data_IF_212989008804
#
_entry.id   IF_212989008804
#
_cell.length_a   1.000
_cell.length_b   1.000
_cell.length_c   1.000
_cell.angle_alpha   90.00
_cell.angle_beta   90.00
_cell.angle_gamma   90.00
#
_symmetry.space_group_name_H-M   'P 1'
#
loop_
_entity.id
_entity.type
_entity.pdbx_description
1 polymer ?
#
# COMPACT_ATOMS: atom_id res chain seq x y z
N UNK A 1 -4.62 4.53 -23.55
CA UNK A 1 -3.45 3.79 -22.86
C UNK A 1 -2.09 3.63 -24.00
N UNK A 2 -1.42 4.14 -22.81
CA UNK A 2 0.30 4.52 -23.17
C UNK A 2 0.84 3.26 -23.57
N UNK A 3 1.36 3.19 -24.42
CA UNK A 3 2.12 1.98 -24.73
C UNK A 3 3.54 1.54 -24.07
N UNK A 4 4.39 2.67 -24.18
CA UNK A 4 5.63 2.94 -23.42
C UNK A 4 5.21 2.84 -22.33
N UNK A 5 4.30 3.21 -21.00
CA UNK A 5 3.91 3.13 -19.78
C UNK A 5 3.85 1.54 -19.33
N UNK A 6 2.91 0.98 -20.77
CA UNK A 6 2.96 -0.53 -20.45
C UNK A 6 4.33 -1.12 -20.74
N UNK A 7 4.85 -0.93 -21.39
CA UNK A 7 6.03 -2.09 -21.94
C UNK A 7 7.07 -1.14 -20.30
N UNK A 8 6.92 -0.10 -19.91
CA UNK A 8 7.78 0.34 -18.17
C UNK A 8 7.40 -0.66 -17.61
N UNK A 9 6.71 -0.87 -17.41
CA UNK A 9 5.30 -1.76 -16.42
C UNK A 9 6.15 -2.74 -16.08
N UNK A 10 6.70 -3.51 -17.06
CA UNK A 10 7.53 -4.85 -16.94
C UNK A 10 8.90 -4.34 -16.30
N UNK A 11 9.54 -3.39 -17.01
CA UNK A 11 10.67 -3.27 -16.06
C UNK A 11 10.50 -3.08 -14.91
N UNK A 12 9.66 -1.98 -14.63
CA UNK A 12 8.97 -1.96 -13.16
C UNK A 12 8.78 -2.85 -11.68
N UNK A 13 8.27 -3.60 -12.54
CA UNK A 13 7.71 -5.24 -11.73
C UNK A 13 9.09 -6.53 -11.60
N UNK A 14 9.99 -6.24 -12.55
CA UNK A 14 11.26 -6.53 -12.40
C UNK A 14 12.43 -6.12 -11.67
N UNK A 15 12.27 -4.80 -11.57
CA UNK A 15 12.81 -3.85 -10.43
C UNK A 15 12.43 -4.25 -8.82
N UNK A 16 10.88 -4.72 -8.40
CA UNK A 16 10.04 -5.23 -7.58
C UNK A 16 10.43 -6.73 -6.96
N UNK A 17 10.57 -7.62 -7.84
CA UNK A 17 11.05 -8.29 -7.77
C UNK A 17 12.87 -8.54 -7.96
N UNK A 18 13.46 -7.93 -7.91
CA UNK A 18 15.09 -7.93 -8.34
C UNK A 18 15.54 -7.25 -6.93
N UNK A 19 14.72 -6.12 -6.00
CA UNK A 19 15.27 -5.64 -5.23
C UNK A 19 14.53 -6.44 -3.44
N UNK A 20 13.46 -7.03 -4.24
CA UNK A 20 12.60 -7.13 -3.16
C UNK A 20 10.76 -6.22 -3.17
N UNK A 21 9.91 -6.94 -2.65
CA UNK A 21 8.89 -6.14 -2.77
C UNK A 21 8.68 -4.51 -1.61
N UNK A 22 9.01 -4.74 -0.34
CA UNK A 22 8.94 -3.68 0.65
C UNK A 22 9.99 -3.23 0.33
N UNK A 23 11.69 -2.76 -0.14
CA UNK A 23 12.58 -2.05 -0.27
C UNK A 23 11.88 -1.53 -1.71
N UNK A 24 11.16 -1.54 -2.71
CA UNK A 24 10.59 -1.28 -3.86
C UNK A 24 9.57 -0.24 -3.35
N UNK A 25 8.92 -0.56 -1.71
CA UNK A 25 7.71 0.30 -1.94
C UNK A 25 8.19 1.27 -0.56
N UNK A 26 9.74 1.19 -0.10
CA UNK A 26 10.50 1.94 0.04
C UNK A 26 11.06 3.26 -0.20
N UNK A 27 11.61 2.48 -1.43
CA UNK A 27 11.61 3.99 -2.52
C UNK A 27 10.57 4.74 -3.34
N UNK A 28 9.10 3.98 -3.30
CA UNK A 28 7.84 4.84 -3.47
C UNK A 28 7.59 5.34 -2.36
N UNK A 29 8.26 5.74 -1.13
CA UNK A 29 7.64 6.61 -0.02
C UNK A 29 8.89 7.77 -0.36
N UNK A 30 10.36 7.22 -0.48
CA UNK A 30 11.20 8.40 -0.82
C UNK A 30 10.69 9.50 -1.46
N UNK A 31 10.15 8.95 -2.87
CA UNK A 31 9.62 9.81 -4.19
C UNK A 31 8.32 10.37 -3.33
N UNK A 32 7.47 9.81 -3.08
CA UNK A 32 5.97 10.08 -2.45
C UNK A 32 6.46 11.72 -1.18
N UNK A 33 7.58 11.62 -0.55
CA UNK A 33 8.04 12.88 0.65
C UNK A 33 8.44 13.89 -0.48
N UNK A 34 9.52 13.61 -1.81
CA UNK A 34 10.15 14.65 -2.12
C UNK A 34 9.08 15.26 -3.05
N UNK A 35 8.12 14.78 -3.64
CA UNK A 35 6.88 15.25 -4.76
C UNK A 35 6.06 15.57 -4.09
N UNK A 36 5.06 15.26 -2.80
CA UNK A 36 4.49 15.97 -1.48
C UNK A 36 5.11 17.38 -1.27
N UNK A 37 6.23 17.17 -1.41
CA UNK A 37 6.97 18.14 -0.10
C UNK A 37 6.92 19.77 -1.59
N UNK A 38 7.59 19.35 -2.73
CA UNK A 38 7.57 20.18 -4.26
C UNK A 38 6.56 20.45 -4.45
N UNK A 39 5.38 20.22 -4.47
CA UNK A 39 3.98 20.43 -4.41
C UNK A 39 3.36 21.31 -3.36
N UNK A 40 4.02 20.68 -2.09
CA UNK A 40 3.17 22.23 -0.91
C UNK A 40 3.94 23.45 -1.25
N UNK A 41 5.20 22.95 -1.69
CA UNK A 41 5.86 24.51 -1.90
C UNK A 41 5.39 25.44 -2.95
N UNK A 42 4.23 24.53 -4.48
CA UNK A 42 4.05 25.61 -5.11
C UNK A 42 4.61 25.03 -6.63
N UNK A 43 5.22 23.54 -6.77
CA UNK A 43 6.02 23.17 -7.72
C UNK A 43 4.72 22.39 -8.27
N UNK A 44 5.53 21.88 -9.66
CA UNK A 44 4.60 20.94 -10.60
C UNK A 44 4.98 19.60 -9.93
N UNK A 45 3.49 18.37 -9.84
CA UNK A 45 3.89 17.25 -9.55
C UNK A 45 4.60 16.35 -10.16
N UNK A 46 5.78 16.20 -10.55
CA UNK A 46 5.93 15.07 -12.05
C UNK A 46 6.54 14.35 -11.35
N UNK A 47 6.34 13.72 -9.89
CA UNK A 47 7.28 13.07 -9.57
C UNK A 47 6.13 11.75 -8.64
N UNK A 48 5.53 12.31 -8.37
CA UNK A 48 4.49 11.02 -7.60
C UNK A 48 3.54 10.55 -8.46
N UNK A 49 2.67 11.46 -9.43
CA UNK A 49 2.17 10.34 -10.27
C UNK A 49 2.63 9.87 -11.25
N UNK A 50 4.42 10.20 -11.72
CA UNK A 50 4.73 9.48 -12.60
C UNK A 50 5.71 8.48 -12.37
N UNK A 51 6.50 8.37 -11.38
CA UNK A 51 7.18 7.70 -10.39
C UNK A 51 7.01 7.12 -9.28
N UNK A 52 6.88 7.77 -8.28
CA UNK A 52 5.97 7.14 -7.35
C UNK A 52 4.74 6.19 -7.55
N UNK A 53 3.86 7.02 -8.11
CA UNK A 53 2.46 5.72 -8.27
C UNK A 53 3.12 5.86 -9.62
N UNK A 54 3.26 5.45 -10.58
CA UNK A 54 3.62 5.34 -11.97
C UNK A 54 4.20 3.90 -12.27
N UNK A 55 4.37 3.82 -13.70
CA UNK A 55 5.13 2.58 -14.12
C UNK A 55 6.82 2.14 -13.82
N UNK A 56 6.84 3.33 -13.12
CA UNK A 56 8.30 2.76 -12.03
C UNK A 56 8.43 2.05 -10.82
N UNK A 57 7.82 2.87 -10.04
CA UNK A 57 8.18 2.51 -8.15
C UNK A 57 6.55 1.96 -8.12
N UNK A 58 5.20 2.48 -8.76
CA UNK A 58 3.77 2.01 -8.68
C UNK A 58 3.74 0.82 -7.54
N UNK A 59 3.04 1.26 -6.20
CA UNK A 59 2.64 0.09 -5.42
C UNK A 59 2.17 -0.96 -6.17
N UNK A 60 1.43 -0.39 -7.36
CA UNK A 60 0.61 -1.39 -7.86
C UNK A 60 1.28 -2.46 -9.53
N UNK A 61 2.72 -2.29 -9.48
CA UNK A 61 3.76 -2.69 -10.42
C UNK A 61 4.60 -3.30 -9.76
N UNK A 62 6.00 -2.31 -9.25
CA UNK A 62 6.71 -2.53 -8.64
C UNK A 62 6.87 -3.36 -7.11
N UNK A 63 5.78 -2.83 -6.32
CA UNK A 63 5.63 -4.17 -4.59
C UNK A 63 4.13 -5.53 -5.58
N UNK A 64 3.57 -5.01 -6.34
CA UNK A 64 2.84 -5.77 -6.63
C UNK A 64 3.39 -7.28 -7.51
N UNK A 65 4.37 -7.06 -8.29
CA UNK A 65 5.66 -7.85 -9.02
C UNK A 65 6.63 -8.76 -8.17
N UNK A 66 7.06 -7.55 -7.05
CA UNK A 66 7.70 -8.53 -5.79
C UNK A 66 7.39 -9.42 -5.02
N UNK A 67 5.56 -9.10 -4.38
CA UNK A 67 4.91 -9.97 -4.36
C UNK A 67 4.32 -11.00 -4.91
N UNK A 68 4.19 -11.11 -6.44
CA UNK A 68 3.99 -12.38 -6.78
C UNK A 68 5.13 -12.78 -7.70
N UNK A 69 6.40 -12.25 -7.36
CA UNK A 69 8.08 -13.11 -7.45
C UNK A 69 8.02 -13.24 -6.45
N UNK A 70 7.93 -13.02 -5.32
CA UNK A 70 8.14 -13.77 -3.88
C UNK A 70 7.25 -14.97 -3.97
N UNK A 71 6.07 -15.13 -4.14
CA UNK A 71 5.24 -16.22 -3.98
C UNK A 71 5.37 -17.30 -5.25
N UNK A 72 5.94 -16.95 -6.20
CA UNK A 72 6.32 -17.99 -7.44
C UNK A 72 7.51 -18.64 -6.74
N UNK A 73 8.47 -17.65 -5.53
CA UNK A 73 9.83 -17.99 -5.84
C UNK A 73 9.48 -19.05 -4.56
N UNK A 74 8.52 -18.94 -3.53
CA UNK A 74 8.06 -19.70 -2.68
C UNK A 74 7.30 -21.12 -2.97
N UNK A 75 6.67 -21.24 -4.10
CA UNK A 75 6.08 -22.16 -4.83
C UNK A 75 7.18 -22.94 -5.50
N UNK A 76 7.92 -22.77 -5.89
CA UNK A 76 9.30 -23.03 -6.38
C UNK A 76 10.30 -23.75 -5.82
N UNK A 77 10.05 -23.64 -4.13
CA UNK A 77 10.83 -23.76 -3.31
C UNK A 77 12.34 -22.68 -3.46
N UNK A 78 12.46 -21.79 -4.00
CA UNK A 78 14.14 -21.14 -3.49
C UNK A 78 13.81 -20.50 -3.32
N UNK A 79 12.40 -19.91 -2.47
CA UNK A 79 12.21 -19.10 -1.14
C UNK A 79 11.85 -19.64 0.07
N UNK A 80 12.20 -19.69 1.02
CA UNK A 80 11.16 -19.82 2.39
C UNK A 80 10.49 -19.92 2.41
N UNK A 81 9.31 -18.82 1.94
CA UNK A 81 8.32 -18.52 2.33
C UNK A 81 7.45 -17.51 1.22
N UNK A 82 6.48 -18.01 0.14
CA UNK A 82 5.84 -16.84 -0.17
C UNK A 82 5.30 -15.73 -0.04
N UNK A 83 5.19 -15.88 1.60
CA UNK A 83 4.91 -14.37 2.33
C UNK A 83 6.53 -13.45 2.51
N UNK A 84 7.55 -13.66 2.03
CA UNK A 84 8.12 -13.49 2.33
C UNK A 84 8.27 -11.69 1.16
N UNK A 85 8.09 -10.94 1.71
CA UNK A 85 7.93 -9.56 1.01
C UNK A 85 9.63 -8.68 0.71
N UNK A 86 10.55 -9.42 2.12
CA UNK A 86 11.78 -8.89 2.50
C UNK A 86 13.00 -9.00 1.43
N UNK A 87 12.78 -10.14 1.26
CA UNK A 87 14.26 -10.98 0.73
C UNK A 87 14.29 -10.02 -1.04
N UNK A 88 15.57 -9.74 -1.23
CA UNK A 88 16.41 -9.52 -2.79
C UNK A 88 16.16 -10.82 -3.13
N UNK A 89 15.27 -11.04 -4.34
CA UNK A 89 15.32 -12.33 -5.24
C UNK A 89 16.35 -12.55 -6.28
N UNK A 90 17.31 -11.34 -6.48
CA UNK A 90 18.26 -11.33 -7.29
C UNK A 90 19.04 -12.27 -7.00
N UNK A 91 19.05 -12.62 -5.87
CA UNK A 91 20.06 -13.52 -4.71
C UNK A 91 19.84 -14.66 -5.26
N UNK A 92 18.80 -15.07 -5.68
CA UNK A 92 18.11 -16.19 -6.31
C UNK A 92 19.09 -16.99 -7.23
N UNK A 93 19.34 -15.73 -8.75
CA UNK A 93 19.92 -16.18 -9.65
C UNK A 93 18.90 -17.35 -10.31
N UNK A 94 17.67 -16.82 -10.07
CA UNK A 94 16.91 -17.17 -11.17
C UNK A 94 16.10 -16.43 -12.18
N UNK A 95 16.32 -16.43 -13.32
CA UNK A 95 15.96 -15.45 -14.22
C UNK A 95 14.29 -15.23 -14.32
N UNK A 96 13.33 -16.60 -13.91
CA UNK A 96 12.31 -16.95 -14.31
C UNK A 96 11.43 -16.08 -13.25
N UNK A 97 11.92 -16.08 -11.66
CA UNK A 97 11.49 -15.47 -10.84
C UNK A 97 11.09 -13.67 -11.09
N UNK A 98 12.66 -13.45 -11.81
CA UNK A 98 12.18 -11.71 -11.98
C UNK A 98 11.45 -11.89 -13.34
N UNK A 99 11.25 -12.52 -13.95
CA UNK A 99 10.14 -12.72 -15.00
C UNK A 99 9.15 -12.51 -14.75
N UNK A 100 8.57 -12.89 -13.85
CA UNK A 100 7.57 -12.95 -13.15
C UNK A 100 7.00 -11.90 -12.38
N UNK A 101 8.25 -11.58 -11.79
CA UNK A 101 7.71 -10.09 -11.36
C UNK A 101 7.50 -8.66 -12.56
N UNK A 102 8.21 -8.83 -13.52
CA UNK A 102 7.93 -7.86 -14.68
C UNK A 102 6.64 -8.46 -14.99
N UNK A 103 5.89 -9.47 -15.64
CA UNK A 103 4.92 -10.24 -15.76
C UNK A 103 3.20 -9.54 -14.75
N UNK A 104 4.08 -9.56 -13.92
CA UNK A 104 3.05 -8.85 -12.63
C UNK A 104 3.17 -7.12 -12.75
N UNK A 105 4.17 -6.62 -13.10
CA UNK A 105 3.71 -5.11 -13.72
C UNK A 105 2.70 -4.77 -14.52
N UNK A 106 2.81 -5.49 -15.57
CA UNK A 106 2.12 -5.56 -16.79
C UNK A 106 0.48 -6.23 -16.11
N UNK A 107 0.47 -7.06 -15.98
CA UNK A 107 -0.62 -7.30 -14.97
C UNK A 107 -1.10 -5.57 -14.21
N UNK A 108 -0.96 -5.42 -13.35
CA UNK A 108 -0.98 -4.53 -12.08
C UNK A 108 -1.03 -3.15 -13.40
N UNK A 109 -0.58 -3.00 -14.03
CA UNK A 109 -0.57 -1.61 -15.09
C UNK A 109 -2.17 -1.73 -15.54
N UNK A 110 -2.93 -2.99 -16.69
CA UNK A 110 -3.61 -3.12 -17.18
C UNK A 110 -4.67 -2.97 -16.00
N UNK A 111 -4.83 -3.55 -14.73
CA UNK A 111 -5.83 -3.64 -13.66
C UNK A 111 -5.95 -2.15 -13.49
N UNK A 112 -5.01 -1.29 -13.57
CA UNK A 112 -4.90 -0.20 -13.20
C UNK A 112 -5.92 0.51 -14.05
N UNK A 113 -5.19 0.52 -14.89
CA UNK A 113 -6.07 1.12 -16.33
C UNK A 113 -7.53 0.82 -16.74
N UNK A 114 -8.04 -0.34 -16.23
CA UNK A 114 -9.20 -1.05 -16.18
C UNK A 114 -10.55 -0.17 -15.19
N UNK A 115 -9.83 -0.30 -13.88
CA UNK A 115 -10.88 0.59 -12.60
C UNK A 115 -10.40 1.54 -12.59
N UNK A 116 -9.34 2.59 -13.39
CA UNK A 116 -9.53 3.99 -13.30
C UNK A 116 -10.00 4.66 -14.83
N UNK A 117 -9.32 4.00 -15.83
CA UNK A 117 -10.00 4.77 -16.79
C UNK A 117 -11.53 4.02 -17.48
N UNK A 118 -11.64 3.06 -17.39
CA UNK A 118 -12.67 2.39 -17.90
C UNK A 118 -14.06 2.28 -16.84
N UNK A 119 -13.61 1.84 -15.23
CA UNK A 119 -14.85 2.03 -14.45
C UNK A 119 -14.61 3.27 -13.99
N UNK A 120 -14.12 4.36 -13.48
CA UNK A 120 -14.11 5.44 -12.71
C UNK A 120 -14.08 5.47 -11.50
N UNK A 121 -13.90 4.38 -10.80
CA UNK A 121 -14.08 4.46 -9.60
C UNK A 121 -13.46 5.06 -8.65
N UNK A 122 -14.36 5.78 -7.78
CA UNK A 122 -13.56 6.94 -7.13
C UNK A 122 -12.32 6.77 -5.85
N UNK A 123 -11.85 5.74 -5.79
CA UNK A 123 -10.86 4.96 -4.68
C UNK A 123 -9.54 4.82 -5.01
N UNK A 124 -8.88 4.07 -3.95
CA UNK A 124 -7.62 4.37 -4.20
C UNK A 124 -6.90 3.16 -5.08
N UNK A 125 -6.62 3.53 -6.47
CA UNK A 125 -6.48 2.87 -7.86
C UNK A 125 -5.16 2.21 -7.71
N UNK A 126 -4.42 2.54 -6.95
CA UNK A 126 -3.05 1.69 -6.61
C UNK A 126 -3.12 0.44 -5.46
N UNK A 127 -4.06 0.79 -4.30
CA UNK A 127 -4.24 -0.12 -3.69
C UNK A 127 -5.05 -0.82 -3.88
N UNK A 128 -6.15 -0.75 -4.51
CA UNK A 128 -7.11 -1.83 -5.25
C UNK A 128 -6.58 -2.71 -6.61
N UNK A 129 -5.55 -2.14 -7.28
CA UNK A 129 -5.00 -2.98 -7.92
C UNK A 129 -4.11 -4.12 -7.47
N UNK A 130 -2.91 -3.43 -6.15
CA UNK A 130 -2.29 -4.58 -5.42
C UNK A 130 -3.29 -5.51 -4.97
N UNK A 131 -4.42 -5.11 -4.58
CA UNK A 131 -5.26 -6.80 -4.18
C UNK A 131 -5.59 -7.63 -5.02
N UNK A 132 -5.95 -6.89 -6.20
CA UNK A 132 -6.40 -7.85 -7.26
C UNK A 132 -5.26 -8.92 -8.08
N UNK A 133 -3.97 -7.96 -7.96
CA UNK A 133 -2.74 -8.63 -8.37
C UNK A 133 -2.56 -9.63 -7.51
N UNK A 134 -2.33 -9.51 -6.03
CA UNK A 134 -2.32 -10.36 -5.19
C UNK A 134 -3.23 -11.77 -4.88
N UNK A 135 -4.17 -11.32 -4.96
CA UNK A 135 -5.60 -12.53 -5.18
C UNK A 135 -4.91 -13.46 -6.34
N UNK A 136 -4.71 -12.77 -7.47
CA UNK A 136 -4.42 -13.63 -8.67
C UNK A 136 -3.07 -14.35 -8.04
N UNK A 137 -2.23 -13.73 -7.61
CA UNK A 137 -0.62 -14.40 -7.38
C UNK A 137 -1.22 -15.54 -6.26
N UNK A 138 -2.22 -15.32 -5.66
CA UNK A 138 -2.25 -16.42 -4.40
C UNK A 138 -3.08 -17.54 -5.14
N UNK A 139 -3.49 -17.49 -5.99
CA UNK A 139 -4.42 -18.40 -6.58
C UNK A 139 -4.03 -19.52 -7.63
N UNK A 140 -2.69 -18.05 -8.55
CA UNK A 140 -1.93 -19.28 -9.26
C UNK A 140 -0.64 -19.75 -8.72
N UNK A 141 -0.10 -19.37 -7.53
CA UNK A 141 0.67 -19.78 -6.93
C UNK A 141 0.47 -20.08 -5.69
N UNK A 142 -0.10 -19.81 -4.91
CA UNK A 142 -0.27 -20.76 -3.56
C UNK A 142 -1.15 -21.85 -3.55
N UNK A 143 -1.16 -22.86 -2.46
CA UNK A 143 -1.88 -23.48 -2.32
C UNK A 143 -3.16 -23.97 -0.66
N UNK A 144 -2.48 -22.59 0.06
CA UNK A 144 -3.38 -22.38 1.05
C UNK A 144 -4.74 -21.90 0.94
N UNK A 145 -5.37 -21.45 -0.08
CA UNK A 145 -6.97 -20.78 -0.54
C UNK A 145 -6.68 -19.33 -0.22
N UNK A 146 -8.06 -18.77 -0.31
CA UNK A 146 -7.87 -17.59 -0.03
C UNK A 146 -7.34 -17.06 1.10
N UNK A 147 -7.99 -17.13 2.15
CA UNK A 147 -7.61 -16.74 3.76
C UNK A 147 -6.92 -17.78 4.64
N UNK A 148 -5.96 -18.62 2.96
CA UNK A 148 -4.97 -19.95 4.06
C UNK A 148 -5.85 -20.74 5.48
N UNK A 149 -5.20 -21.77 5.77
CA UNK A 149 -5.64 -22.76 5.99
C UNK A 149 -5.10 -23.20 7.63
N UNK A 150 -5.71 -23.15 8.28
CA UNK A 150 -5.52 -22.77 10.04
C UNK A 150 -5.07 -24.71 10.23
N UNK A 151 -4.17 -25.19 11.11
CA UNK A 151 -4.43 -26.78 11.66
C UNK A 151 -5.84 -27.27 12.16
N UNK A 152 -6.03 -28.04 12.30
CA UNK A 152 -7.38 -28.82 12.81
C UNK A 152 -8.29 -28.08 14.16
N UNK A 153 -6.99 -28.37 15.07
CA UNK A 153 -6.97 -27.60 16.42
C UNK A 153 -6.41 -26.28 16.54
N UNK A 154 -6.17 -25.61 15.61
CA UNK A 154 -5.97 -23.81 15.44
C UNK A 154 -7.47 -22.89 15.36
N UNK A 155 -7.76 -22.00 16.10
CA UNK A 155 -8.85 -21.51 15.60
C UNK A 155 -8.40 -20.18 15.46
N UNK A 156 -8.54 -19.98 14.13
CA UNK A 156 -8.60 -18.65 13.43
C UNK A 156 -8.55 -17.19 14.06
N UNK A 157 -7.41 -16.81 14.43
CA UNK A 157 -8.02 -15.34 15.00
C UNK A 157 -7.83 -14.17 13.63
N UNK A 158 -8.82 -13.78 13.87
CA UNK A 158 -9.33 -12.32 12.74
C UNK A 158 -8.90 -10.85 13.54
N UNK A 159 -9.09 -10.54 14.65
CA UNK A 159 -8.31 -9.40 15.18
C UNK A 159 -7.29 -10.14 16.00
N UNK A 160 -6.45 -9.02 16.13
CA UNK A 160 -5.73 -9.24 17.46
C UNK A 160 -5.57 -9.13 18.66
N UNK A 161 -5.81 -10.40 19.57
CA UNK A 161 -7.00 -9.28 20.93
C UNK A 161 -5.85 -9.05 22.33
N UNK A 162 -6.27 -8.74 23.37
CA UNK A 162 -5.55 -8.46 24.28
C UNK A 162 -5.08 -6.94 24.61
N UNK A 163 -3.84 -6.86 25.04
CA UNK A 163 -2.86 -5.90 24.67
C UNK A 163 -2.44 -5.49 23.17
N UNK A 164 -2.48 -6.47 22.51
CA UNK A 164 -2.19 -6.24 21.04
C UNK A 164 -3.46 -5.16 20.38
N UNK A 165 -4.57 -5.73 20.33
CA UNK A 165 -5.69 -4.76 20.65
C UNK A 165 -5.85 -3.07 20.83
N UNK A 166 -5.28 -2.88 21.96
CA UNK A 166 -4.88 -1.51 22.77
C UNK A 166 -3.96 -0.91 21.71
N UNK A 167 -2.85 -1.79 21.83
CA UNK A 167 -1.56 -1.02 21.03
C UNK A 167 -1.91 -0.42 20.05
N UNK A 168 -2.60 -1.47 19.10
CA UNK A 168 -3.46 -0.88 17.51
C UNK A 168 -4.26 0.32 17.51
N UNK A 169 -5.23 -0.27 18.98
CA UNK A 169 -6.14 1.26 18.78
C UNK A 169 -5.20 3.01 19.15
N UNK A 170 -4.17 2.43 20.41
CA UNK A 170 -2.93 3.97 20.91
C UNK A 170 -2.43 4.12 19.63
N UNK A 171 -1.83 3.49 18.97
CA UNK A 171 -1.26 3.52 17.59
C UNK A 171 -2.35 4.55 16.71
N UNK A 172 -3.09 3.63 16.33
CA UNK A 172 -4.18 4.60 15.03
C UNK A 172 -4.32 6.04 15.78
N UNK A 173 -4.63 6.26 17.72
CA UNK A 173 -4.92 7.46 18.28
C UNK A 173 -3.99 8.38 17.93
N UNK A 174 -2.69 7.78 18.45
CA UNK A 174 -1.38 8.74 18.32
C UNK A 174 -1.13 8.97 16.52
N UNK A 175 -1.36 8.44 15.66
CA UNK A 175 -0.86 8.79 14.07
C UNK A 175 -1.71 9.55 14.02
N UNK A 176 -3.34 9.05 13.89
CA UNK A 176 -4.46 9.85 13.78
C UNK A 176 -4.25 11.49 14.50
N UNK A 177 -4.43 11.73 15.81
CA UNK A 177 -4.06 12.80 16.44
C UNK A 177 -2.37 13.89 15.84
N UNK A 178 -1.45 13.42 15.50
CA UNK A 178 -0.70 13.67 15.06
C UNK A 178 -0.97 14.30 13.52
N UNK A 179 -1.09 13.89 12.51
CA UNK A 179 -1.89 14.05 11.30
C UNK A 179 -2.61 15.20 11.28
N UNK A 180 -4.18 15.33 12.67
CA UNK A 180 -4.84 15.91 12.58
C UNK A 180 -4.67 17.42 12.92
N UNK A 181 -3.58 16.92 13.84
CA UNK A 181 -2.95 18.37 14.22
C UNK A 181 -2.02 19.15 13.57
N UNK A 182 -1.40 18.74 12.72
CA UNK A 182 -0.61 19.19 11.81
C UNK A 182 -1.82 19.49 10.29
N UNK A 183 -2.71 18.92 10.35
CA UNK A 183 -3.68 19.37 9.28
C UNK A 183 -4.22 20.89 9.76
N UNK A 184 -4.55 21.11 11.03
CA UNK A 184 -5.20 22.33 11.72
C UNK A 184 -4.04 23.25 11.40
N UNK A 185 -2.74 23.12 12.04
CA UNK A 185 -1.48 23.75 11.84
C UNK A 185 -1.37 24.49 10.45
N UNK A 186 -1.35 23.37 9.80
CA UNK A 186 -1.53 23.99 8.13
C UNK A 186 -2.46 25.09 7.71
N UNK A 187 -3.62 24.86 8.23
CA UNK A 187 -4.81 25.88 7.82
C UNK A 187 -4.57 26.92 8.41
N UNK A 188 -4.47 27.02 10.28
CA UNK A 188 -4.07 28.05 10.96
C UNK A 188 -2.43 29.00 10.23
N UNK A 189 -1.83 28.61 9.76
CA UNK A 189 -0.51 29.04 9.23
C UNK A 189 -0.74 29.71 7.76
N UNK A 190 -2.15 29.35 6.97
CA UNK A 190 -2.36 29.89 6.33
C UNK A 190 -1.83 29.15 4.80
N UNK A 191 -1.94 28.17 4.68
CA UNK A 191 -1.00 27.12 4.05
C UNK A 191 -2.14 27.18 3.00
N UNK A 192 -1.89 27.52 1.49
CA UNK A 192 -2.43 26.94 0.31
C UNK A 192 -3.80 25.48 0.31
N UNK A 193 -5.05 25.95 -0.27
CA UNK A 193 -5.81 24.19 -0.71
C UNK A 193 -4.63 23.48 -1.13
N UNK A 194 -4.15 23.89 -1.99
CA UNK A 194 -3.09 22.97 -3.09
C UNK A 194 -2.31 22.21 -2.19
N UNK A 195 -1.38 23.40 -1.32
CA UNK A 195 -0.47 22.56 -0.48
C UNK A 195 -1.10 21.41 0.83
N UNK A 196 -2.30 22.16 0.87
CA UNK A 196 -3.12 20.96 1.94
C UNK A 196 -3.53 19.79 1.02
N UNK A 197 -4.02 20.11 0.21
CA UNK A 197 -4.50 18.55 -0.58
C UNK A 197 -3.01 17.41 -1.18
N UNK A 198 -1.84 18.34 -0.96
CA UNK A 198 -0.59 17.43 -1.29
C UNK A 198 -0.35 16.79 0.10
N UNK A 199 -0.78 17.26 1.41
CA UNK A 199 -0.12 16.66 2.85
C UNK A 199 -0.39 15.25 2.84
N UNK A 200 -1.78 14.52 2.67
CA UNK A 200 -2.25 12.97 3.04
C UNK A 200 -0.80 12.67 2.07
N UNK A 201 -0.63 12.76 1.21
CA UNK A 201 1.57 12.09 0.09
C UNK A 201 2.19 12.08 1.12
N UNK A 202 2.35 13.19 1.52
CA UNK A 202 3.43 13.67 2.38
C UNK A 202 3.66 12.45 3.86
N UNK A 203 2.15 12.58 4.40
CA UNK A 203 2.35 11.22 5.43
C UNK A 203 2.69 10.27 5.18
N UNK A 204 1.63 9.98 3.74
CA UNK A 204 2.38 8.41 3.58
C UNK A 204 3.62 8.14 3.35
N UNK A 205 3.95 8.84 3.07
CA UNK A 205 5.74 8.89 2.63
C UNK A 205 6.54 8.57 3.49
N UNK A 206 6.21 9.41 4.69
CA UNK A 206 7.14 9.21 6.16
C UNK A 206 6.73 8.12 6.12
N UNK A 207 5.67 7.35 6.51
CA UNK A 207 5.42 6.33 6.97
C UNK A 207 5.70 5.08 6.35
N UNK A 208 6.03 5.06 5.23
CA UNK A 208 6.31 4.45 3.84
C UNK A 208 7.66 4.14 4.06
N UNK A 209 8.28 5.12 4.29
CA UNK A 209 9.69 5.28 4.32
C UNK A 209 10.15 4.50 5.68
N UNK A 210 9.51 4.71 7.20
CA UNK A 210 9.92 3.65 8.32
C UNK A 210 9.90 2.73 8.17
N UNK A 211 9.47 2.03 7.14
CA UNK A 211 9.53 0.61 7.26
C UNK A 211 10.87 -0.16 6.75
N UNK A 212 11.57 0.82 6.52
CA UNK A 212 12.89 0.38 6.66
C UNK A 212 13.69 0.03 7.73
N UNK A 213 12.85 0.16 9.09
CA UNK A 213 13.00 -0.51 10.32
C UNK A 213 12.69 -1.49 10.25
N UNK A 214 11.45 -1.88 9.33
CA UNK A 214 11.13 -3.23 9.12
C UNK A 214 12.29 -4.26 8.24
N UNK A 215 12.84 -3.69 7.27
CA UNK A 215 13.44 -4.43 6.51
C UNK A 215 14.82 -4.69 6.79
N UNK A 216 15.14 -3.87 8.12
CA UNK A 216 16.33 -3.87 9.03
C UNK A 216 16.28 -4.85 10.08
N UNK A 217 15.11 -5.55 10.35
CA UNK A 217 14.45 -6.46 11.00
C UNK A 217 13.90 -6.12 12.95
N UNK A 218 13.95 -4.68 12.76
CA UNK A 218 13.11 -3.78 13.81
C UNK A 218 11.42 -4.55 13.84
N UNK A 219 10.62 -5.16 14.75
CA UNK A 219 9.34 -4.98 14.88
C UNK A 219 8.44 -3.98 14.45
N UNK A 220 8.59 -3.29 13.71
CA UNK A 220 8.05 -2.17 13.41
C UNK A 220 6.58 -2.09 12.61
N UNK A 221 5.65 -1.93 12.74
CA UNK A 221 3.95 -1.96 11.98
C UNK A 221 4.81 -1.45 10.71
N UNK A 222 3.72 -1.37 9.84
CA UNK A 222 3.28 -0.65 8.70
C UNK A 222 2.14 0.28 9.01
N UNK A 223 2.67 1.69 8.63
CA UNK A 223 1.95 2.55 9.00
C UNK A 223 1.03 3.54 8.13
N UNK A 224 1.35 3.62 7.24
CA UNK A 224 1.25 4.12 5.90
C UNK A 224 -0.20 4.27 5.19
N UNK A 225 -0.96 3.10 5.48
CA UNK A 225 -2.05 3.36 5.83
C UNK A 225 -3.23 4.21 6.51
N UNK A 226 -2.28 4.05 7.36
CA UNK A 226 -3.19 5.25 9.23
C UNK A 226 -3.02 6.58 8.55
N UNK A 227 -1.67 6.48 8.56
CA UNK A 227 -1.07 8.09 8.22
C UNK A 227 -1.85 8.75 7.53
N UNK A 228 -2.06 8.10 5.74
CA UNK A 228 -2.57 8.50 4.37
C UNK A 228 -4.00 8.75 5.04
N UNK A 229 -4.52 7.81 5.59
CA UNK A 229 -5.97 7.73 5.87
C UNK A 229 -7.02 9.05 6.88
N UNK A 230 -5.94 8.63 7.88
CA UNK A 230 -5.96 10.04 8.73
C UNK A 230 -5.63 11.35 8.52
N UNK A 231 -4.58 11.53 7.45
CA UNK A 231 -4.38 13.10 6.74
C UNK A 231 -5.98 13.46 5.76
N UNK A 232 -5.93 12.02 4.99
CA UNK A 232 -7.24 12.44 3.65
C UNK A 232 -8.49 12.71 4.60
N UNK A 233 -8.92 11.85 5.66
CA UNK A 233 -9.92 12.41 6.37
C UNK A 233 -10.24 13.54 7.01
N UNK A 234 -8.72 14.03 7.55
CA UNK A 234 -8.67 15.51 7.81
C UNK A 234 -8.96 16.37 7.11
N UNK A 235 -8.09 16.45 5.47
CA UNK A 235 -8.16 16.87 5.02
C UNK A 235 -9.41 17.45 3.89
N UNK A 236 -10.45 16.58 3.61
CA UNK A 236 -11.88 16.16 2.85
C UNK A 236 -12.45 16.41 3.74
N UNK A 237 -12.68 16.30 5.03
CA UNK A 237 -14.19 16.90 5.77
C UNK A 237 -13.55 18.10 6.36
N UNK A 238 -12.34 18.48 6.13
CA UNK A 238 -11.83 19.95 6.67
C UNK A 238 -11.93 19.67 8.13
N UNK A 239 -11.68 18.82 9.07
CA UNK A 239 -11.75 18.88 10.49
C UNK A 239 -10.56 18.06 10.91
N UNK A 240 -9.93 18.13 11.91
CA UNK A 240 -8.62 17.69 12.16
C UNK A 240 -9.44 16.04 13.12
N UNK A 241 -10.50 16.16 14.32
CA UNK A 241 -11.04 14.99 14.59
C UNK A 241 -11.24 13.58 14.03
N UNK A 242 -11.31 14.25 12.36
CA UNK A 242 -11.28 12.98 11.48
C UNK A 242 -10.27 12.20 11.55
N UNK A 243 -8.71 13.01 11.34
CA UNK A 243 -8.04 11.54 11.73
C UNK A 243 -7.67 11.09 12.60
N UNK A 244 -8.07 11.32 13.86
CA UNK A 244 -8.12 10.02 15.22
C UNK A 244 -8.91 9.53 14.62
N UNK A 245 -10.59 9.60 14.78
CA UNK A 245 -11.62 8.52 13.97
C UNK A 245 -11.12 7.84 13.25
N UNK A 246 -10.15 8.10 11.95
CA UNK A 246 -9.85 7.14 10.73
C UNK A 246 -8.69 7.16 10.94
N UNK A 247 -7.72 7.27 11.91
CA UNK A 247 -6.21 6.64 12.23
C UNK A 247 -6.68 5.10 12.98
N UNK A 248 -7.58 5.50 13.84
CA UNK A 248 -8.45 4.47 15.09
C UNK A 248 -8.76 3.36 13.84
N UNK A 249 -9.68 3.15 13.37
CA UNK A 249 -10.35 2.51 12.29
C UNK A 249 -9.70 1.97 11.29
N UNK A 250 -8.56 2.55 10.64
CA UNK A 250 -8.01 1.88 9.60
C UNK A 250 -6.73 0.90 10.33
N UNK A 251 -6.19 1.52 11.63
CA UNK A 251 -5.18 0.45 12.04
C UNK A 251 -6.17 -0.94 12.41
N UNK A 252 -7.25 -0.74 13.22
CA UNK A 252 -7.78 -2.19 13.30
C UNK A 252 -8.15 -3.01 12.18
N UNK A 253 -9.07 -2.29 11.20
CA UNK A 253 -9.26 -2.49 9.95
C UNK A 253 -7.73 -3.44 9.30
N UNK A 254 -6.53 -2.98 9.37
CA UNK A 254 -5.06 -3.67 8.85
C UNK A 254 -4.86 -4.45 9.31
N UNK A 255 -4.83 -5.04 10.98
CA UNK A 255 -5.08 -5.86 11.24
C UNK A 255 -5.95 -6.91 11.50
N UNK A 256 -7.50 -6.42 11.12
CA UNK A 256 -8.06 -7.49 10.40
C UNK A 256 -8.09 -8.22 9.74
N UNK A 257 -7.40 -7.29 8.41
CA UNK A 257 -7.05 -8.00 6.93
C UNK A 257 -5.61 -8.87 7.15
N UNK A 258 -4.68 -8.43 8.23
CA UNK A 258 -3.48 -9.07 8.21
C UNK A 258 -3.76 -10.34 8.46
N UNK A 259 -5.11 -10.29 9.79
CA UNK A 259 -5.21 -11.95 10.48
C UNK A 259 -5.99 -12.31 9.77
N UNK A 260 -6.78 -11.89 8.76
CA UNK A 260 -7.86 -12.63 8.02
C UNK A 260 -6.82 -13.23 6.61
N UNK A 261 -6.34 -12.59 6.36
CA UNK A 261 -5.38 -13.34 4.98
C UNK A 261 -4.34 -13.62 4.66
N UNK A 262 -3.31 -13.25 5.69
CA UNK A 262 -1.87 -13.57 6.08
C UNK A 262 -1.61 -14.51 7.31
N UNK A 263 -2.87 -15.06 8.12
CA UNK A 263 -2.37 -16.24 8.75
C UNK A 263 -2.39 -17.45 8.33
N UNK A 264 -1.82 -18.64 8.26
CA UNK A 264 -1.78 -19.79 7.63
C UNK A 264 -1.65 -19.72 6.48
N UNK A 265 -0.62 -19.07 5.66
CA UNK A 265 -0.75 -18.94 4.46
C UNK A 265 0.64 -18.63 3.98
N UNK A 266 0.50 -19.08 2.50
CA UNK A 266 1.42 -19.22 1.73
C UNK A 266 2.17 -18.42 1.09
N UNK A 267 1.42 -17.29 0.28
CA UNK A 267 1.72 -16.40 -0.19
C UNK A 267 1.21 -14.89 0.26
N UNK A 268 1.57 -13.43 -0.20
CA UNK A 268 1.10 -12.17 0.51
C UNK A 268 -0.09 -11.30 -0.03
N UNK A 269 -1.03 -11.17 0.82
CA UNK A 269 -1.95 -10.27 0.23
C UNK A 269 -2.06 -8.87 1.39
N UNK A 270 -1.47 -8.12 0.75
CA UNK A 270 -1.32 -6.76 1.46
C UNK A 270 -2.61 -6.32 2.45
N UNK A 271 -2.06 -6.09 3.71
CA UNK A 271 -3.31 -5.22 4.32
C UNK A 271 -3.15 -3.80 4.25
N UNK A 272 -1.93 -3.21 4.28
CA UNK A 272 -2.03 -1.75 3.88
C UNK A 272 -2.75 -1.16 2.74
N UNK A 273 -2.48 -2.11 1.67
CA UNK A 273 -3.01 -1.63 0.25
C UNK A 273 -4.85 -2.07 0.53
N UNK A 274 -5.15 -2.94 1.01
CA UNK A 274 -6.55 -3.28 1.17
C UNK A 274 -7.61 -2.07 1.80
N UNK A 275 -6.57 -1.64 3.41
CA UNK A 275 -7.33 -0.63 3.90
C UNK A 275 -7.37 0.58 3.02
N UNK A 276 -6.25 1.27 2.65
CA UNK A 276 -6.18 2.30 1.55
C UNK A 276 -7.41 2.37 0.85
N UNK A 277 -7.75 1.22 0.33
CA UNK A 277 -8.69 1.49 -0.87
C UNK A 277 -9.89 1.71 -0.52
N UNK A 278 -10.20 0.37 0.39
CA UNK A 278 -11.56 0.47 1.35
C UNK A 278 -11.75 2.19 2.31
N UNK A 279 -10.86 2.36 2.45
CA UNK A 279 -11.13 3.66 3.40
C UNK A 279 -10.84 4.81 2.28
N UNK A 280 -10.45 5.26 1.36
CA UNK A 280 -10.47 5.91 0.40
C UNK A 280 -11.87 6.33 -0.35
N UNK A 281 -11.97 4.86 -0.17
CA UNK A 281 -13.52 4.82 -0.85
C UNK A 281 -14.29 5.80 -0.21
N UNK A 282 -14.34 4.55 1.03
CA UNK A 282 -15.61 5.44 2.50
C UNK A 282 -15.44 6.82 2.79
N UNK A 283 -13.96 7.47 2.48
CA UNK A 283 -13.85 8.78 2.54
C UNK A 283 -14.54 9.97 1.36
N UNK A 284 -14.31 9.26 0.10
CA UNK A 284 -14.50 10.21 -0.78
C UNK A 284 -16.14 9.90 -0.62
N UNK A 285 -17.12 9.20 -0.45
CA UNK A 285 -17.96 9.17 -0.15
C UNK A 285 -19.08 9.77 0.84
N UNK A 286 -18.28 9.74 1.59
CA UNK A 286 -19.09 10.54 3.14
C UNK A 286 -18.86 12.00 2.87
N UNK A 287 -17.00 12.25 2.40
CA UNK A 287 -16.98 13.96 2.89
C UNK A 287 -16.17 14.47 0.90
N UNK A 288 -16.05 13.39 0.70
CA UNK A 288 -16.10 13.94 -1.30
C UNK A 288 -16.64 13.90 -2.08
N UNK A 289 -16.31 13.70 -3.54
CA UNK A 289 -17.09 13.72 -4.57
C UNK A 289 -18.23 12.37 -5.01
N UNK A 290 -18.14 11.21 -3.98
CA UNK A 290 -19.28 10.95 -4.41
C UNK A 290 -18.59 9.06 -4.62
N UNK A 291 -19.28 8.37 -5.36
CA UNK A 291 -18.93 6.98 -5.62
C UNK A 291 -18.06 6.51 -7.11
N UNK A 292 -18.14 8.18 -7.94
CA UNK A 292 -17.38 7.90 -9.27
C UNK A 292 -16.65 9.21 -9.54
N UNK A 293 -15.53 9.38 -9.64
CA UNK A 293 -14.35 10.48 -10.26
C UNK A 293 -14.97 11.02 -11.05
N UNK A 294 -16.11 11.10 -11.94
CA UNK A 294 -16.34 11.85 -13.17
C UNK A 294 -17.76 12.38 -12.54
#
# INVERSE_FOLDING_TARGET
MNLFALVASFGGGIIGAYMGALPAFILTGVIAIAGAVAAMAGGADMTVGFIAFGSYLGPHIAFAGGVAASAYAGKTKKLGSGTDILSCLNGLADPATLLVGGVFGVIGFLIHYVIGAVLHLNTDLPGFTVIISAVIARLVFGSSGLIGKAAPDETREYFTGGKGMLCNVILGLGIGTTTGFVYQALVDGGASAASIGSYPVLCFGIAAVSLIFAQTGFAMPATHHIALISALAAVTAQNPVMGIVFGILTSLFGDFIGKTFNSCCDTHIDPPAFTIFIFTFIVNVLFGSGFFSV
#
